data_IF_620735449575
#
_entry.id   IF_620735449575
#
_cell.length_a   1.000
_cell.length_b   1.000
_cell.length_c   1.000
_cell.angle_alpha   90.00
_cell.angle_beta   90.00
_cell.angle_gamma   90.00
#
_symmetry.space_group_name_H-M   'P 1'
#
loop_
_entity.id
_entity.type
_entity.pdbx_description
1 polymer ?
#
# COMPACT_ATOMS: atom_id res chain seq x y z
N UNK A 1 -22.18 -21.65 -22.02
CA UNK A 1 -23.20 -21.16 -21.04
C UNK A 1 -22.86 -21.23 -19.40
N UNK A 2 -21.81 -22.00 -19.12
CA UNK A 2 -21.22 -21.76 -18.07
C UNK A 2 -20.35 -21.04 -17.43
N UNK A 3 -19.36 -20.68 -18.75
CA UNK A 3 -18.62 -19.40 -18.49
C UNK A 3 -18.79 -18.11 -18.16
N UNK A 4 -20.03 -17.76 -19.09
CA UNK A 4 -20.43 -16.63 -19.20
C UNK A 4 -21.16 -16.28 -17.65
N UNK A 5 -22.13 -17.59 -17.30
CA UNK A 5 -22.50 -16.90 -15.99
C UNK A 5 -21.06 -17.13 -14.58
N UNK A 6 -20.25 -17.73 -14.93
CA UNK A 6 -19.16 -17.66 -13.45
C UNK A 6 -18.42 -16.43 -13.56
N UNK A 7 -17.99 -15.38 -14.95
CA UNK A 7 -18.13 -14.36 -15.03
C UNK A 7 -19.42 -13.48 -14.61
N UNK A 8 -20.25 -13.68 -14.90
CA UNK A 8 -21.19 -12.70 -14.22
C UNK A 8 -21.22 -12.67 -12.50
N UNK A 9 -20.78 -13.95 -12.13
CA UNK A 9 -21.04 -14.11 -10.38
C UNK A 9 -19.90 -13.15 -10.32
N UNK A 10 -18.53 -13.40 -10.53
CA UNK A 10 -17.30 -12.54 -10.35
C UNK A 10 -17.29 -11.23 -10.18
N UNK A 11 -18.33 -10.96 -11.21
CA UNK A 11 -18.53 -9.53 -11.73
C UNK A 11 -19.11 -9.13 -10.10
N UNK A 12 -20.56 -9.72 -9.83
CA UNK A 12 -20.92 -9.29 -8.89
C UNK A 12 -20.23 -9.60 -7.35
N UNK A 13 -19.84 -10.06 -7.33
CA UNK A 13 -18.44 -10.58 -5.76
C UNK A 13 -17.36 -9.48 -5.89
N UNK A 14 -17.04 -8.85 -6.90
CA UNK A 14 -16.20 -7.86 -7.25
C UNK A 14 -16.99 -6.96 -6.65
N UNK A 15 -17.50 -6.20 -7.00
CA UNK A 15 -18.90 -5.24 -6.77
C UNK A 15 -19.59 -5.19 -5.38
N UNK A 16 -19.15 -6.65 -4.56
CA UNK A 16 -19.99 -6.50 -3.28
C UNK A 16 -18.77 -6.31 -2.15
N UNK A 17 -17.26 -6.98 -2.81
CA UNK A 17 -16.14 -7.09 -1.72
C UNK A 17 -16.02 -5.60 -2.21
N UNK A 18 -15.82 -4.73 -3.40
CA UNK A 18 -15.18 -3.36 -3.28
C UNK A 18 -16.47 -2.54 -2.87
N UNK A 19 -17.50 -2.53 -2.43
CA UNK A 19 -18.42 -1.80 -1.88
C UNK A 19 -18.21 -1.87 -0.40
N UNK A 20 -18.44 -3.34 0.16
CA UNK A 20 -18.07 -3.76 1.00
C UNK A 20 -16.26 -2.81 2.15
N UNK A 21 -15.57 -2.87 1.04
CA UNK A 21 -14.51 -2.11 1.05
C UNK A 21 -14.06 -0.58 1.25
N UNK A 22 -15.36 0.13 0.40
CA UNK A 22 -15.71 1.18 0.71
C UNK A 22 -16.06 1.60 1.81
N UNK A 23 -17.19 0.55 2.62
CA UNK A 23 -17.88 1.26 3.90
C UNK A 23 -17.03 0.62 4.76
N UNK A 24 -16.00 0.65 4.86
CA UNK A 24 -14.75 0.07 6.13
C UNK A 24 -14.26 0.94 6.27
N UNK A 25 -13.16 1.46 5.48
CA UNK A 25 -12.25 2.66 6.11
C UNK A 25 -11.79 3.40 4.69
N UNK A 26 -11.60 4.28 4.84
CA UNK A 26 -11.46 5.62 3.42
C UNK A 26 -10.61 5.18 2.53
N UNK A 27 -9.88 4.71 2.10
CA UNK A 27 -8.59 4.23 1.57
C UNK A 27 -9.29 2.47 0.83
N UNK A 28 -10.57 2.08 1.64
CA UNK A 28 -10.54 1.05 0.87
C UNK A 28 -11.82 1.15 -0.17
N UNK A 29 -12.34 2.94 -0.23
CA UNK A 29 -13.05 3.51 -1.71
C UNK A 29 -12.21 3.23 -2.54
N UNK A 30 -10.83 3.26 -3.08
CA UNK A 30 -9.98 2.66 -3.94
C UNK A 30 -10.31 1.60 -4.48
N UNK A 31 -10.73 0.94 -4.12
CA UNK A 31 -10.99 -0.61 -4.47
C UNK A 31 -11.86 -0.78 -5.45
N UNK A 32 -13.08 0.16 -5.94
CA UNK A 32 -13.85 0.23 -6.82
C UNK A 32 -12.75 0.40 -8.42
N UNK A 33 -11.82 0.47 -8.34
CA UNK A 33 -10.89 1.23 -9.49
C UNK A 33 -10.17 0.26 -10.11
N UNK A 34 -9.84 -1.07 -9.06
CA UNK A 34 -9.34 -2.34 -9.89
C UNK A 34 -10.52 -3.06 -10.54
N UNK A 35 -11.72 -3.42 -10.56
CA UNK A 35 -12.32 -3.99 -11.64
C UNK A 35 -12.99 -3.19 -13.02
N UNK A 36 -12.59 -1.72 -12.80
CA UNK A 36 -13.13 -0.91 -13.59
C UNK A 36 -12.36 -0.70 -14.39
N UNK A 37 -10.51 -0.51 -14.08
CA UNK A 37 -9.69 -0.46 -14.61
C UNK A 37 -9.10 -1.83 -15.61
N UNK A 38 -9.60 -2.81 -15.23
CA UNK A 38 -9.57 -4.30 -15.78
C UNK A 38 -10.57 -4.17 -16.71
N UNK A 39 -11.94 -3.74 -16.62
CA UNK A 39 -13.14 -3.55 -18.02
C UNK A 39 -12.73 -2.57 -18.99
N UNK A 40 -11.74 -1.29 -18.31
CA UNK A 40 -11.63 -0.76 -19.51
C UNK A 40 -10.44 -1.24 -20.31
N UNK A 41 -9.13 -1.73 -19.61
CA UNK A 41 -8.20 -1.78 -20.86
C UNK A 41 -8.50 -3.36 -21.22
N UNK A 42 -9.24 -3.68 -21.26
CA UNK A 42 -9.49 -5.20 -21.33
C UNK A 42 -10.82 -5.08 -22.64
N UNK A 43 -10.41 -4.82 -23.85
CA UNK A 43 -11.93 -5.07 -24.92
C UNK A 43 -12.74 -5.94 -24.70
N UNK A 44 -12.50 -7.19 -24.50
CA UNK A 44 -13.53 -8.53 -24.50
C UNK A 44 -14.55 -8.48 -23.25
N UNK A 45 -13.57 -7.04 -22.21
CA UNK A 45 -14.98 -7.33 -20.82
C UNK A 45 -15.68 -5.97 -20.73
N UNK A 46 -15.18 -4.83 -22.03
CA UNK A 46 -15.64 -3.83 -22.20
C UNK A 46 -16.90 -4.11 -22.91
N UNK A 47 -18.09 -4.30 -21.87
CA UNK A 47 -19.75 -4.33 -22.08
C UNK A 47 -20.14 -3.24 -21.46
N UNK A 48 -21.24 -2.76 -21.48
CA UNK A 48 -22.21 -1.32 -21.00
C UNK A 48 -23.00 -1.90 -20.27
N UNK A 49 -23.25 -3.24 -20.11
CA UNK A 49 -23.90 -4.29 -19.24
C UNK A 49 -23.04 -4.58 -17.92
N UNK A 50 -22.21 -4.95 -18.34
CA UNK A 50 -21.24 -5.20 -17.05
C UNK A 50 -20.47 -3.88 -16.36
N UNK A 51 -20.01 -3.01 -16.66
CA UNK A 51 -20.68 -1.55 -16.42
C UNK A 51 -21.58 -1.37 -15.72
N UNK A 52 -22.79 -1.49 -16.39
CA UNK A 52 -24.29 -1.12 -15.31
C UNK A 52 -24.42 -2.15 -14.40
N UNK A 53 -23.93 -3.59 -14.20
CA UNK A 53 -24.08 -4.31 -13.38
C UNK A 53 -23.07 -4.10 -12.06
N UNK A 54 -21.83 -3.66 -12.74
CA UNK A 54 -20.80 -3.28 -11.42
C UNK A 54 -21.26 -2.08 -10.79
N UNK A 55 -21.90 -0.98 -11.22
CA UNK A 55 -21.86 0.27 -11.01
C UNK A 55 -23.24 0.08 -9.63
N UNK A 56 -23.88 -0.84 -10.19
CA UNK A 56 -25.74 -0.62 -9.44
C UNK A 56 -25.41 -1.49 -8.44
N UNK A 57 -24.65 -2.64 -8.29
CA UNK A 57 -24.46 -3.56 -7.12
C UNK A 57 -23.55 -3.03 -5.98
N UNK A 58 -22.29 -2.22 -6.82
CA UNK A 58 -21.83 -1.17 -5.76
C UNK A 58 -21.98 -0.32 -5.41
N UNK A 59 -22.62 0.32 -5.86
CA UNK A 59 -23.80 1.76 -5.54
C UNK A 59 -24.85 1.40 -4.63
N UNK A 60 -25.58 0.31 -4.86
CA UNK A 60 -26.18 -0.40 -3.61
C UNK A 60 -25.72 -0.31 -2.28
N UNK A 61 -24.23 -1.51 -2.56
CA UNK A 61 -24.02 -1.45 -0.85
C UNK A 61 -23.07 -0.05 -0.31
N UNK A 62 -22.59 0.91 -1.09
CA UNK A 62 -21.95 1.66 -0.55
C UNK A 62 -23.34 2.73 -0.03
N UNK A 63 -24.91 2.54 -0.36
CA UNK A 63 -25.58 3.45 0.29
C UNK A 63 -25.58 3.77 2.19
N UNK A 64 -25.33 2.91 2.63
CA UNK A 64 -25.16 3.37 4.03
C UNK A 64 -24.71 4.41 4.80
N UNK A 65 -22.89 4.42 4.26
CA UNK A 65 -21.91 5.33 4.13
C UNK A 65 -22.16 6.80 3.66
N UNK A 66 -22.56 6.24 2.37
CA UNK A 66 -22.67 7.67 1.48
C UNK A 66 -24.01 8.68 1.57
N UNK A 67 -24.75 7.85 2.22
CA UNK A 67 -26.01 8.82 2.51
C UNK A 67 -25.72 9.38 4.13
N UNK A 68 -25.01 8.63 5.35
CA UNK A 68 -24.62 9.52 5.95
C UNK A 68 -23.76 10.36 5.76
N UNK A 69 -22.52 10.21 5.08
CA UNK A 69 -21.81 11.42 4.82
C UNK A 69 -22.47 12.97 3.63
N UNK A 70 -23.64 12.24 3.18
CA UNK A 70 -24.01 13.41 2.47
C UNK A 70 -25.06 14.46 3.21
N UNK A 71 -25.13 13.89 4.09
CA UNK A 71 -25.51 14.40 5.75
C UNK A 71 -24.99 15.16 6.60
N UNK A 72 -23.42 14.49 6.68
CA UNK A 72 -22.43 15.10 7.91
C UNK A 72 -21.45 14.98 6.95
N UNK A 73 -20.90 15.96 6.40
CA UNK A 73 -19.96 16.26 5.58
C UNK A 73 -18.47 16.52 6.24
N UNK A 74 -17.44 15.06 5.92
CA UNK A 74 -16.62 14.80 7.08
C UNK A 74 -15.74 16.02 6.29
N UNK A 75 -14.84 16.84 7.67
CA UNK A 75 -13.91 17.93 7.25
C UNK A 75 -12.80 17.89 7.22
N UNK A 76 -12.26 15.84 7.78
CA UNK A 76 -11.01 16.31 8.20
C UNK A 76 -10.26 15.56 6.47
N UNK A 77 -11.33 15.70 5.55
CA UNK A 77 -10.34 15.72 4.07
C UNK A 77 -9.73 16.57 3.89
N UNK A 78 -9.99 17.65 4.23
CA UNK A 78 -10.04 19.41 3.90
C UNK A 78 -8.94 19.77 4.60
N UNK A 79 -9.02 19.15 5.93
CA UNK A 79 -7.70 19.74 7.08
C UNK A 79 -6.72 19.00 6.36
N UNK A 80 -6.47 17.44 6.11
CA UNK A 80 -5.49 16.56 5.37
C UNK A 80 -4.58 17.09 4.30
N UNK A 81 -5.58 17.39 2.86
CA UNK A 81 -5.04 17.85 1.57
C UNK A 81 -4.21 19.38 1.88
N UNK A 82 -3.16 19.07 2.02
CA UNK A 82 -2.33 20.69 2.19
C UNK A 82 -2.70 21.08 0.49
N UNK A 83 -3.03 20.71 -0.29
CA UNK A 83 -3.39 21.24 -1.75
C UNK A 83 -4.46 22.20 -2.15
N UNK A 84 -5.40 22.05 -1.06
CA UNK A 84 -6.43 22.60 -0.83
C UNK A 84 -6.63 23.85 0.15
N UNK A 85 -5.47 23.74 0.95
CA UNK A 85 -4.92 25.01 1.89
C UNK A 85 -4.58 26.28 0.30
N UNK A 86 -5.43 27.25 0.86
CA UNK A 86 -5.36 28.59 0.63
C UNK A 86 -3.94 29.26 1.16
N UNK A 87 -3.80 29.19 1.93
CA UNK A 87 -2.47 29.83 2.72
C UNK A 87 -0.70 29.30 2.22
N UNK A 88 -0.90 28.51 1.38
CA UNK A 88 0.02 27.75 0.96
C UNK A 88 0.47 28.28 -0.53
N UNK A 89 1.72 28.88 -0.54
CA UNK A 89 1.76 29.46 -2.30
C UNK A 89 2.33 28.24 -3.09
N UNK A 90 1.80 28.40 -4.51
CA UNK A 90 2.51 27.19 -5.26
C UNK A 90 3.51 26.71 -5.71
N UNK A 91 4.97 27.38 -5.07
CA UNK A 91 6.17 26.97 -4.73
C UNK A 91 6.25 25.85 -3.28
N UNK A 92 5.32 26.04 -2.27
CA UNK A 92 5.42 25.39 -1.15
C UNK A 92 4.68 24.11 -1.02
N UNK A 93 3.50 24.46 -2.55
CA UNK A 93 2.65 23.14 -2.83
C UNK A 93 3.47 21.80 -3.81
N UNK A 94 4.59 22.48 -4.61
CA UNK A 94 5.22 21.94 -5.13
C UNK A 94 6.48 21.23 -4.40
N UNK A 95 6.92 21.86 -3.36
CA UNK A 95 8.08 21.59 -2.17
C UNK A 95 7.39 19.99 -1.54
N UNK A 96 6.20 20.59 -1.30
CA UNK A 96 5.12 19.34 -0.60
C UNK A 96 5.45 18.10 -1.38
N UNK A 97 4.92 18.27 -2.64
CA UNK A 97 4.54 17.17 -3.57
C UNK A 97 5.95 16.57 -3.96
N UNK A 98 6.73 16.84 -3.99
CA UNK A 98 8.41 16.50 -4.01
C UNK A 98 9.12 15.99 -2.87
N UNK A 99 8.60 16.43 -1.57
CA UNK A 99 9.10 15.66 -0.75
C UNK A 99 8.04 14.37 0.00
N UNK A 100 6.57 14.62 -0.45
CA UNK A 100 6.02 13.26 -0.36
C UNK A 100 6.70 12.31 -1.36
N UNK A 101 7.10 12.61 -2.57
CA UNK A 101 7.69 11.65 -3.70
C UNK A 101 8.74 10.80 -2.83
N UNK A 102 9.60 11.40 -2.18
CA UNK A 102 10.72 11.07 -1.91
C UNK A 102 10.49 10.06 -0.38
N UNK A 103 9.22 11.07 0.37
CA UNK A 103 9.07 10.35 1.61
C UNK A 103 8.14 8.43 1.39
N UNK A 104 7.50 8.90 0.15
CA UNK A 104 7.27 7.53 -0.16
C UNK A 104 7.67 6.48 -1.12
N UNK A 105 8.93 6.93 -1.65
CA UNK A 105 9.73 5.84 -2.10
C UNK A 105 10.64 5.33 -0.96
N UNK A 106 10.64 5.98 -0.25
CA UNK A 106 11.18 5.88 1.27
C UNK A 106 10.89 4.74 2.11
N UNK A 107 9.29 4.96 2.22
CA UNK A 107 8.65 3.88 2.59
C UNK A 107 8.65 2.80 2.48
N UNK A 108 9.19 2.24 1.13
CA UNK A 108 9.04 0.98 0.11
C UNK A 108 10.74 0.47 0.83
N UNK A 109 11.78 1.43 1.03
CA UNK A 109 12.63 1.24 1.20
C UNK A 109 13.79 0.81 2.54
N UNK A 110 14.07 2.48 2.84
CA UNK A 110 14.54 2.98 3.92
C UNK A 110 13.77 3.41 5.35
N UNK A 111 12.75 3.98 5.11
CA UNK A 111 12.07 4.44 6.28
C UNK A 111 10.58 4.73 6.07
N UNK A 112 9.76 3.76 6.87
CA UNK A 112 8.48 3.61 7.01
C UNK A 112 7.64 4.48 7.58
N UNK A 113 6.46 4.29 8.26
CA UNK A 113 5.75 4.90 8.54
C UNK A 113 6.34 4.55 10.54
N UNK A 114 6.02 6.28 11.00
CA UNK A 114 6.16 6.11 12.27
C UNK A 114 5.23 5.90 13.36
N UNK A 115 3.74 5.88 13.21
CA UNK A 115 2.89 5.32 13.54
C UNK A 115 2.74 4.13 13.89
N UNK A 116 3.00 3.06 15.13
CA UNK A 116 3.29 2.50 15.80
C UNK A 116 1.53 1.14 15.72
N UNK A 117 0.21 1.92 15.09
CA UNK A 117 -0.45 0.82 15.34
C UNK A 117 -0.54 0.60 13.68
N UNK A 118 0.49 1.15 12.62
CA UNK A 118 0.66 0.81 11.53
C UNK A 118 1.65 -0.22 11.00
N UNK A 119 2.75 -0.87 11.46
CA UNK A 119 3.57 -1.12 11.42
C UNK A 119 4.48 -0.68 12.78
N UNK A 120 5.64 -1.90 12.85
CA UNK A 120 7.03 -1.36 13.89
C UNK A 120 7.19 -0.16 12.92
N UNK A 121 8.14 0.91 14.30
CA UNK A 121 8.01 2.54 13.53
C UNK A 121 9.07 1.98 12.94
N UNK A 122 9.33 3.42 12.13
CA UNK A 122 10.41 3.39 11.19
C UNK A 122 10.69 2.45 9.78
N UNK A 123 9.76 0.76 10.15
CA UNK A 123 10.74 -0.08 9.37
C UNK A 123 9.86 0.11 8.55
N UNK A 124 10.61 -0.32 6.80
CA UNK A 124 10.08 -0.24 5.79
C UNK A 124 8.96 -1.20 5.53
N UNK A 125 8.01 -0.50 4.71
CA UNK A 125 6.46 -1.08 4.36
C UNK A 125 6.97 -2.87 3.79
N UNK A 126 8.02 -2.82 3.29
CA UNK A 126 8.64 -4.17 2.67
C UNK A 126 9.75 -4.76 2.72
N UNK A 127 9.95 -5.64 3.37
CA UNK A 127 11.26 -6.47 4.14
C UNK A 127 12.19 -7.13 2.73
N UNK A 128 13.25 -7.13 2.53
CA UNK A 128 14.14 -7.04 1.52
C UNK A 128 13.95 -8.01 0.39
N UNK A 129 13.38 -9.65 1.01
CA UNK A 129 13.27 -10.04 -0.13
C UNK A 129 11.74 -9.79 -1.03
N UNK A 130 10.70 -9.63 -0.14
CA UNK A 130 9.71 -8.77 -0.78
C UNK A 130 9.75 -7.32 -1.81
N UNK A 131 10.71 -6.58 -1.15
CA UNK A 131 11.31 -5.58 -1.92
C UNK A 131 12.04 -5.82 -3.05
N UNK A 132 12.92 -6.62 -3.24
CA UNK A 132 13.68 -7.47 -4.77
C UNK A 132 12.03 -8.21 -5.07
N UNK A 133 11.49 -8.48 -5.25
CA UNK A 133 10.93 -9.35 -5.86
C UNK A 133 9.65 -8.37 -6.43
N UNK A 134 9.30 -6.99 -5.47
CA UNK A 134 8.31 -6.15 -5.81
C UNK A 134 9.19 -5.17 -7.44
N UNK A 135 10.13 -5.07 -7.18
CA UNK A 135 11.07 -4.45 -8.39
C UNK A 135 11.32 -5.12 -9.52
N UNK A 136 11.48 -6.43 -9.13
CA UNK A 136 12.08 -7.54 -10.54
C UNK A 136 10.40 -7.51 -11.27
N UNK A 137 9.66 -8.09 -10.68
CA UNK A 137 8.42 -7.48 -11.43
C UNK A 137 7.89 -6.30 -11.74
N UNK A 138 7.88 -5.56 -11.06
CA UNK A 138 7.28 -4.25 -11.52
C UNK A 138 8.56 -3.84 -13.19
N UNK A 139 9.87 -4.10 -12.94
CA UNK A 139 10.71 -3.89 -14.11
C UNK A 139 10.30 -4.78 -15.40
N UNK A 140 9.77 -6.01 -15.30
CA UNK A 140 9.43 -6.92 -16.17
C UNK A 140 7.72 -6.82 -16.61
N UNK A 141 7.12 -6.00 -15.54
CA UNK A 141 5.58 -5.86 -16.00
C UNK A 141 6.20 -4.36 -16.91
N UNK A 142 6.36 -3.55 -16.72
CA UNK A 142 6.89 -2.29 -17.34
C UNK A 142 7.19 -2.58 -18.80
N UNK A 143 8.23 -3.66 -19.07
CA UNK A 143 8.58 -4.20 -20.44
C UNK A 143 7.93 -4.83 -20.67
N UNK A 144 6.79 -5.75 -20.39
CA UNK A 144 6.40 -6.71 -21.00
C UNK A 144 5.01 -5.88 -21.32
N UNK A 145 4.40 -5.03 -20.63
CA UNK A 145 3.31 -4.13 -21.11
C UNK A 145 1.82 -4.47 -21.51
N UNK A 146 1.83 -6.06 -20.98
CA UNK A 146 0.47 -6.70 -20.83
C UNK A 146 -0.45 -5.61 -20.40
N UNK A 147 -2.00 -6.05 -20.68
CA UNK A 147 -3.14 -4.99 -19.89
C UNK A 147 -2.98 -5.21 -18.21
N UNK A 148 -3.03 -6.76 -18.30
CA UNK A 148 -2.64 -6.95 -16.77
C UNK A 148 -2.05 -6.58 -15.56
N UNK A 149 -1.03 -6.14 -16.11
CA UNK A 149 0.29 -5.50 -15.53
C UNK A 149 0.01 -3.68 -15.49
N UNK A 150 -0.65 -3.53 -17.05
CA UNK A 150 -1.00 -1.79 -16.80
C UNK A 150 -2.18 -1.54 -15.86
N UNK A 151 -2.97 -2.61 -15.66
CA UNK A 151 -4.34 -1.95 -14.61
C UNK A 151 -3.51 -2.45 -13.40
N UNK A 152 -2.45 -3.19 -12.75
CA UNK A 152 -1.94 -3.25 -11.65
C UNK A 152 -1.04 -1.86 -11.40
N UNK A 153 -0.11 -1.62 -12.82
CA UNK A 153 0.39 0.05 -12.60
C UNK A 153 -0.46 0.86 -12.26
N UNK A 154 -1.30 1.30 -13.29
CA UNK A 154 -2.00 2.14 -13.00
C UNK A 154 -2.77 2.75 -11.86
N UNK A 155 -3.31 1.02 -11.31
CA UNK A 155 -3.80 1.20 -9.84
C UNK A 155 -3.09 1.60 -8.83
N UNK A 156 -1.48 0.78 -8.84
CA UNK A 156 -0.60 1.21 -8.19
C UNK A 156 -0.47 2.75 -7.91
N UNK A 157 -0.27 3.77 -8.93
CA UNK A 157 -0.36 4.86 -9.14
C UNK A 157 -1.82 5.75 -8.35
N UNK A 158 -2.50 4.90 -8.90
CA UNK A 158 -4.01 5.75 -7.87
C UNK A 158 -4.23 5.21 -6.76
N UNK A 159 -4.00 4.02 -6.31
CA UNK A 159 -3.44 4.13 -4.60
C UNK A 159 -2.97 4.75 -4.16
N UNK A 160 -1.63 5.00 -5.18
CA UNK A 160 -0.17 5.73 -3.55
C UNK A 160 -0.85 7.29 -3.77
N UNK A 161 -1.38 8.29 -5.30
CA UNK A 161 -1.68 9.34 -5.57
C UNK A 161 -2.19 10.17 -4.11
N UNK A 162 -3.81 10.06 -3.43
CA UNK A 162 -4.23 10.86 -2.41
C UNK A 162 -2.78 10.97 -0.91
N UNK A 163 -2.13 10.08 -1.13
CA UNK A 163 -1.03 10.45 0.07
C UNK A 163 0.25 11.44 -0.34
N UNK A 164 0.29 11.65 -1.77
CA UNK A 164 1.34 12.83 -2.24
C UNK A 164 0.49 13.92 -1.76
N UNK A 165 -0.69 14.17 -1.82
CA UNK A 165 -1.59 15.61 -1.57
C UNK A 165 -1.68 15.67 -0.25
N UNK A 166 -1.20 15.08 0.80
CA UNK A 166 -1.07 15.27 2.19
C UNK A 166 -0.72 16.00 3.02
N UNK A 167 -0.49 16.53 3.57
CA UNK A 167 1.06 17.58 4.67
C UNK A 167 2.34 16.20 4.60
N UNK A 168 3.27 16.67 4.41
CA UNK A 168 4.39 16.17 4.51
C UNK A 168 4.79 15.53 6.12
N UNK A 169 4.42 16.38 7.02
CA UNK A 169 4.72 15.71 8.16
C UNK A 169 4.00 14.78 8.54
N UNK A 170 2.16 14.54 8.08
CA UNK A 170 1.94 12.81 8.24
C UNK A 170 2.17 11.45 6.97
N UNK A 171 3.38 12.27 6.43
CA UNK A 171 3.82 11.41 5.98
C UNK A 171 5.47 10.49 5.68
N UNK A 172 5.80 9.26 5.79
CA UNK A 172 4.86 8.01 4.88
C UNK A 172 4.05 7.47 5.82
N UNK A 173 2.49 7.50 5.16
CA UNK A 173 1.56 7.10 5.79
C UNK A 173 1.13 5.85 5.40
N UNK A 174 1.12 4.54 6.10
CA UNK A 174 1.14 2.84 5.76
C UNK A 174 -0.83 2.54 5.72
N UNK A 175 -1.36 3.38 6.42
CA UNK A 175 -2.77 3.16 6.74
C UNK A 175 -3.50 3.85 4.92
N UNK A 176 -3.04 4.66 4.75
CA UNK A 176 -3.67 5.65 3.60
C UNK A 176 -2.78 4.74 2.45
N UNK A 177 -1.54 4.28 2.15
CA UNK A 177 -1.40 3.45 1.33
C UNK A 177 -1.72 2.02 1.56
N UNK A 178 -2.25 1.70 2.10
CA UNK A 178 -2.68 0.24 2.66
C UNK A 178 -3.61 -0.17 1.08
N UNK A 179 -4.20 0.35 0.24
CA UNK A 179 -4.65 -0.19 -0.97
C UNK A 179 -3.93 -0.31 -2.28
N UNK A 180 -2.79 0.11 -2.11
CA UNK A 180 -1.63 -0.65 -2.83
C UNK A 180 -0.87 -2.14 -2.69
N UNK A 181 -1.36 -2.53 -1.76
CA UNK A 181 -1.27 -3.92 -1.71
C UNK A 181 -1.56 -4.66 -2.63
N UNK A 182 -2.68 -4.75 -3.61
CA UNK A 182 -2.87 -5.93 -5.12
C UNK A 182 -2.13 -5.67 -6.07
N UNK A 183 -1.41 -4.52 -5.90
CA UNK A 183 -0.76 -4.18 -6.80
C UNK A 183 1.03 -4.59 -6.50
N UNK A 184 1.51 -4.29 -5.10
CA UNK A 184 2.68 -4.70 -4.79
C UNK A 184 2.41 -6.53 -4.99
N UNK A 185 1.65 -6.75 -4.59
CA UNK A 185 1.52 -8.26 -4.49
C UNK A 185 1.49 -8.94 -5.75
N UNK A 186 0.70 -8.45 -6.89
CA UNK A 186 0.58 -8.80 -8.35
C UNK A 186 1.90 -8.19 -8.60
N UNK A 187 2.86 -7.63 -8.64
CA UNK A 187 4.43 -7.46 -9.08
C UNK A 187 5.27 -8.61 -8.47
N UNK A 188 5.54 -8.60 -7.05
CA UNK A 188 5.68 -9.92 -6.53
C UNK A 188 6.01 -11.14 -7.06
N UNK A 189 4.64 -11.22 -7.30
CA UNK A 189 4.14 -13.00 -7.82
C UNK A 189 4.99 -12.97 -9.38
N UNK A 190 4.34 -11.56 -9.98
CA UNK A 190 5.09 -11.87 -11.38
C UNK A 190 7.18 -11.46 -11.50
N UNK A 191 7.35 -11.23 -10.77
CA UNK A 191 9.09 -11.37 -10.31
C UNK A 191 9.44 -12.89 -10.07
N UNK A 192 8.25 -13.32 -9.32
CA UNK A 192 8.46 -14.91 -8.73
C UNK A 192 8.13 -15.88 -10.66
N UNK A 193 7.12 -15.00 -10.75
CA UNK A 193 7.07 -16.07 -12.42
C UNK A 193 8.37 -15.69 -13.66
N UNK A 194 9.05 -14.78 -12.85
CA UNK A 194 9.91 -14.39 -14.28
C UNK A 194 11.09 -14.96 -13.68
N UNK A 195 11.43 -15.17 -12.75
CA UNK A 195 12.30 -16.32 -12.02
C UNK A 195 12.30 -17.11 -12.39
N UNK A 196 11.27 -17.88 -12.61
CA UNK A 196 10.56 -19.16 -12.59
C UNK A 196 10.77 -19.75 -14.32
N UNK A 197 10.02 -18.70 -15.21
CA UNK A 197 10.64 -18.84 -16.55
C UNK A 197 12.17 -18.58 -16.70
N UNK A 198 12.96 -17.88 -16.29
CA UNK A 198 14.17 -18.19 -16.68
C UNK A 198 14.94 -19.15 -16.33
N UNK A 199 14.73 -19.82 -15.46
CA UNK A 199 15.67 -21.15 -14.51
C UNK A 199 14.91 -22.24 -15.16
N UNK A 200 13.23 -22.43 -15.79
CA UNK A 200 13.60 -23.49 -16.58
C UNK A 200 13.86 -23.34 -18.43
N UNK A 201 13.83 -22.12 -18.68
CA UNK A 201 14.78 -22.04 -20.04
C UNK A 201 16.21 -22.61 -20.20
N UNK A 202 16.89 -22.59 -18.80
CA UNK A 202 18.43 -22.33 -18.70
C UNK A 202 18.76 -24.15 -17.97
N UNK A 203 17.39 -24.59 -17.15
CA UNK A 203 17.42 -25.69 -16.64
C UNK A 203 17.64 -27.14 -17.51
N UNK A 204 17.60 -26.86 -18.94
CA UNK A 204 18.66 -28.01 -19.86
C UNK A 204 19.87 -28.77 -19.88
N UNK A 205 20.55 -26.82 -19.22
CA UNK A 205 22.09 -27.27 -19.38
C UNK A 205 22.37 -27.85 -17.36
N UNK A 206 21.52 -26.97 -16.70
CA UNK A 206 22.32 -27.11 -15.12
C UNK A 206 20.99 -27.52 -14.42
N UNK A 207 21.41 -29.21 -13.93
CA UNK A 207 20.34 -30.26 -13.07
C UNK A 207 19.85 -29.28 -11.56
N UNK A 208 20.96 -28.65 -11.04
CA UNK A 208 20.52 -27.75 -9.81
C UNK A 208 19.77 -26.54 -9.91
N UNK A 209 19.03 -26.33 -11.41
CA UNK A 209 17.66 -25.00 -11.33
C UNK A 209 16.47 -25.61 -11.14
N UNK A 210 16.63 -27.38 -10.83
CA UNK A 210 15.61 -27.75 -10.50
C UNK A 210 15.34 -27.44 -9.11
N UNK A 211 15.34 -26.91 -8.26
CA UNK A 211 15.43 -26.19 -7.03
C UNK A 211 15.16 -25.04 -6.72
N UNK A 212 14.66 -24.10 -7.95
CA UNK A 212 14.52 -22.74 -8.03
C UNK A 212 13.22 -22.31 -7.05
N UNK A 213 11.80 -23.19 -7.58
CA UNK A 213 10.94 -22.99 -6.86
C UNK A 213 10.79 -23.38 -5.61
N UNK A 214 11.42 -24.17 -4.95
CA UNK A 214 11.64 -24.85 -3.11
C UNK A 214 12.83 -23.36 -2.64
N UNK A 215 13.73 -23.16 -3.52
CA UNK A 215 14.41 -21.11 -2.54
C UNK A 215 13.41 -20.59 -2.48
N UNK A 216 12.41 -20.49 -3.66
CA UNK A 216 11.82 -19.27 -3.88
C UNK A 216 10.56 -19.46 -2.42
N UNK A 217 10.05 -20.43 -2.32
CA UNK A 217 9.23 -20.78 -1.26
C UNK A 217 9.90 -20.66 -0.06
N UNK A 218 11.54 -21.40 0.48
CA UNK A 218 12.22 -21.13 1.18
C UNK A 218 12.53 -19.20 1.69
N UNK A 219 12.68 -18.73 0.99
CA UNK A 219 12.65 -17.17 0.30
C UNK A 219 11.52 -16.26 1.43
N UNK A 220 9.79 -16.85 0.71
CA UNK A 220 8.92 -16.59 0.71
C UNK A 220 8.43 -16.70 2.37
N UNK A 221 8.94 -17.93 3.10
CA UNK A 221 8.86 -18.49 4.19
C UNK A 221 9.83 -17.55 5.17
N UNK A 222 11.15 -17.14 5.15
CA UNK A 222 12.05 -16.66 5.78
C UNK A 222 11.40 -15.14 5.67
N UNK A 223 10.95 -14.59 4.61
CA UNK A 223 10.19 -13.31 5.16
C UNK A 223 8.82 -12.97 5.53
N UNK A 224 8.29 -14.15 5.39
CA UNK A 224 7.22 -14.02 6.33
C UNK A 224 7.41 -14.21 8.15
N UNK A 225 8.68 -15.12 8.00
CA UNK A 225 8.98 -14.96 9.49
C UNK A 225 9.45 -14.09 10.29
N UNK A 226 9.88 -13.28 9.14
CA UNK A 226 10.97 -12.17 9.46
C UNK A 226 9.59 -11.10 10.03
N UNK A 227 8.80 -11.14 9.53
CA UNK A 227 7.30 -10.18 9.89
C UNK A 227 6.53 -10.59 11.00
N UNK A 228 6.54 -11.71 11.16
CA UNK A 228 6.22 -12.23 11.82
C UNK A 228 6.31 -12.07 13.69
N UNK A 229 7.93 -12.49 13.30
CA UNK A 229 9.16 -11.90 14.58
C UNK A 229 8.82 -10.58 14.99
N UNK A 230 9.01 -10.27 14.20
CA UNK A 230 9.13 -8.55 14.24
C UNK A 230 7.34 -8.01 14.63
N UNK A 231 6.76 -8.92 14.82
CA UNK A 231 5.23 -8.18 14.73
C UNK A 231 4.98 -8.55 16.27
N UNK A 232 5.11 -9.98 16.77
CA UNK A 232 4.98 -10.51 18.37
C UNK A 232 5.78 -10.14 19.23
N UNK A 233 7.33 -10.17 18.60
CA UNK A 233 8.23 -9.31 19.07
C UNK A 233 8.14 -8.08 19.74
N UNK A 234 8.10 -7.25 18.90
CA UNK A 234 8.52 -5.69 19.31
C UNK A 234 6.96 -5.28 18.83
N UNK A 235 6.59 -4.94 17.58
CA UNK A 235 5.28 -4.07 16.94
C UNK A 235 3.73 -4.42 18.50
N UNK A 236 3.55 -5.55 18.37
CA UNK A 236 3.03 -5.98 19.70
C UNK A 236 2.58 -5.58 20.64
N UNK A 237 3.48 -4.96 21.43
CA UNK A 237 4.01 -3.78 22.46
C UNK A 237 4.02 -2.52 22.21
N UNK A 238 4.40 -2.11 21.05
CA UNK A 238 4.09 -0.83 20.74
C UNK A 238 3.13 -0.41 20.19
N UNK A 239 2.17 -1.33 19.55
CA UNK A 239 0.55 -1.13 19.15
C UNK A 239 -0.26 -1.11 20.12
N UNK A 240 -0.48 -1.79 21.38
CA UNK A 240 -0.90 -1.37 22.99
C UNK A 240 -0.66 0.18 23.11
N UNK A 241 0.56 0.20 23.03
CA UNK A 241 0.60 1.90 23.84
C UNK A 241 0.54 3.32 23.21
N UNK A 242 0.75 2.71 21.78
CA UNK A 242 0.55 3.80 20.79
C UNK A 242 -0.87 4.67 20.56
N UNK A 243 -2.21 3.37 21.37
CA UNK A 243 -3.55 4.02 21.64
C UNK A 243 -3.52 5.04 22.86
N UNK A 244 -2.17 4.86 23.57
CA UNK A 244 -2.26 6.00 25.07
C UNK A 244 -0.78 7.21 24.13
N UNK A 245 -0.21 7.24 23.48
CA UNK A 245 0.29 8.30 23.00
C UNK A 245 -0.13 9.14 22.38
N UNK A 246 -0.66 10.64 22.79
CA UNK A 246 -1.10 11.12 22.06
C UNK A 246 -0.36 12.61 21.03
N UNK A 247 1.17 11.98 21.33
CA UNK A 247 1.78 13.34 21.35
C UNK A 247 2.40 12.80 19.79
N UNK A 248 2.20 12.07 18.55
CA UNK A 248 2.19 11.76 17.95
C UNK A 248 3.99 10.95 17.51
N UNK A 249 5.08 11.21 16.37
CA UNK A 249 6.00 10.75 16.63
C UNK A 249 7.09 10.94 17.73
N UNK A 250 6.88 11.81 18.10
CA UNK A 250 7.80 12.21 19.47
C UNK A 250 7.63 11.54 20.76
N UNK A 251 5.99 10.97 20.93
CA UNK A 251 5.83 10.39 22.25
C UNK A 251 6.10 9.06 22.14
N UNK A 252 5.83 8.56 20.32
CA UNK A 252 6.31 6.87 20.10
C UNK A 252 8.17 6.75 20.30
N UNK A 253 8.71 8.24 19.91
CA UNK A 253 10.19 7.58 20.40
C UNK A 253 10.59 7.89 21.59
N UNK A 254 10.23 8.79 22.17
CA UNK A 254 10.81 8.87 24.24
C UNK A 254 10.23 7.58 24.03
N UNK A 255 8.81 6.83 24.29
CA UNK A 255 8.54 5.56 24.73
C UNK A 255 9.26 4.86 24.08
N UNK A 256 10.03 4.38 23.14
CA UNK A 256 10.92 3.09 22.77
C UNK A 256 11.87 2.96 23.33
N UNK A 257 12.82 4.75 23.12
CA UNK A 257 14.30 5.02 24.36
C UNK A 257 13.96 4.31 25.92
N UNK A 258 12.94 5.11 26.57
CA UNK A 258 12.50 4.51 28.07
C UNK A 258 12.42 3.15 27.89
N UNK A 259 11.89 2.11 27.34
CA UNK A 259 11.62 1.08 27.53
C UNK A 259 12.65 0.22 26.51
N UNK A 260 14.17 0.28 26.14
CA UNK A 260 15.40 -0.02 25.79
C UNK A 260 14.95 -0.72 24.61
N UNK A 261 13.29 -0.37 23.90
CA UNK A 261 13.15 -1.31 22.49
C UNK A 261 14.54 -0.66 21.38
N UNK A 262 15.08 -1.41 20.96
CA UNK A 262 16.12 -1.59 19.80
C UNK A 262 15.86 -0.45 18.60
N UNK A 263 16.35 0.75 18.97
CA UNK A 263 16.21 1.66 18.40
C UNK A 263 17.60 1.76 17.22
N UNK A 264 18.38 1.18 17.38
CA UNK A 264 20.32 1.05 16.85
C UNK A 264 20.05 0.79 15.24
N UNK A 265 18.96 0.62 14.32
CA UNK A 265 19.21 0.91 12.82
C UNK A 265 18.35 2.07 12.84
N UNK A 266 18.17 3.22 13.20
CA UNK A 266 17.05 4.40 12.40
C UNK A 266 17.65 5.29 12.54
N UNK A 267 17.97 5.99 11.33
CA UNK A 267 18.68 7.12 10.48
C UNK A 267 17.29 8.22 11.54
N UNK A 268 17.67 8.88 12.37
CA UNK A 268 16.47 10.38 12.42
C UNK A 268 17.38 11.16 11.95
N UNK A 269 16.32 12.39 11.15
CA UNK A 269 16.70 13.56 10.90
C UNK A 269 17.00 14.22 11.68
N UNK A 270 17.63 15.27 11.49
CA UNK A 270 18.51 16.07 12.56
C UNK A 270 17.09 16.97 12.93
N UNK A 271 16.15 17.36 12.35
CA UNK A 271 14.75 18.20 12.40
C UNK A 271 13.85 17.29 13.44
N UNK A 272 13.69 15.94 13.02
CA UNK A 272 13.09 15.26 14.14
C UNK A 272 13.84 14.87 15.47
N UNK A 273 14.74 15.10 15.31
CA UNK A 273 15.83 14.99 16.96
C UNK A 273 15.80 16.48 17.65
N UNK A 274 15.24 17.51 16.78
CA UNK A 274 15.06 18.88 17.08
C UNK A 274 13.69 18.82 18.25
N UNK A 275 12.33 18.48 17.27
CA UNK A 275 11.81 17.91 17.70
C UNK A 275 11.33 16.91 19.10
N UNK A 276 11.76 15.95 19.56
CA UNK A 276 12.28 15.22 20.29
C UNK A 276 12.98 15.91 21.47
N UNK A 277 14.06 16.72 21.01
CA UNK A 277 14.46 17.79 22.22
C UNK A 277 13.62 18.46 23.05
N UNK A 278 12.62 19.37 21.75
CA UNK A 278 11.77 20.08 22.85
C UNK A 278 10.70 19.72 23.60
N UNK A 279 10.35 18.34 23.52
CA UNK A 279 9.16 17.45 24.15
C UNK A 279 9.86 16.80 25.38
N UNK A 280 11.07 16.37 25.11
CA UNK A 280 12.03 15.82 26.32
C UNK A 280 12.08 17.24 27.63
N UNK A 281 11.65 17.03 28.66
CA UNK A 281 12.11 17.60 29.68
C UNK A 281 13.49 17.64 30.12
#
# INVERSE_FOLDING_TARGET
MFEKRKNILLLILSAVCAGFAYNSYQPGRFFIFIPLLYMFLKPSLKKWRNFLLYTIVFGFIITPISLYLAQHPDIRLYQQLYFLDTNLTITQKMLFFAENVLRMVQMFTIKGDVNGLHNYPLKPALNPIMLTLFLAGLIYGLKKRNATSNVFLAYLVLALFPTLLTYPHENPNMLRTVTALPSIIYFCGLGIAHILEAGSRVKRKFSFLAYIPLCIVALVVISATFDIYTYFRYQSTVMNESFEVKDGFAGVYTFMHARKIPISKFRVSETDMRLYRKLSP
#
